data_IF_720141636043
#
_entry.id   IF_720141636043
#
_cell.length_a   1.000
_cell.length_b   1.000
_cell.length_c   1.000
_cell.angle_alpha   90.00
_cell.angle_beta   90.00
_cell.angle_gamma   90.00
#
_symmetry.space_group_name_H-M   'P 1'
#
loop_
_entity.id
_entity.type
_entity.pdbx_description
1 polymer ?
#
# COMPACT_ATOMS: atom_id res chain seq x y z
N UNK A 1 16.81 -40.35 -31.12
CA UNK A 1 16.20 -38.90 -31.72
C UNK A 1 15.05 -38.48 -31.69
N UNK A 2 14.81 -37.67 -30.51
CA UNK A 2 15.08 -36.84 -30.61
C UNK A 2 14.50 -35.94 -29.30
N UNK A 3 14.99 -35.31 -28.12
CA UNK A 3 14.90 -34.03 -27.46
C UNK A 3 15.77 -33.00 -27.91
N UNK A 4 15.15 -32.26 -27.71
CA UNK A 4 13.85 -31.10 -26.47
C UNK A 4 13.14 -29.91 -26.73
N UNK A 5 12.30 -29.81 -26.06
CA UNK A 5 11.91 -28.39 -25.71
C UNK A 5 11.11 -27.32 -26.67
N UNK A 6 9.69 -28.01 -25.59
CA UNK A 6 8.04 -27.29 -25.88
C UNK A 6 8.57 -26.46 -24.68
N UNK A 7 9.02 -25.38 -24.52
CA UNK A 7 8.90 -24.17 -23.96
C UNK A 7 7.56 -24.21 -23.12
N UNK A 8 7.63 -24.50 -21.41
CA UNK A 8 6.36 -24.34 -20.98
C UNK A 8 6.66 -22.49 -20.99
N UNK A 9 5.57 -21.82 -21.59
CA UNK A 9 5.56 -20.11 -21.34
C UNK A 9 4.76 -20.19 -19.98
N UNK A 10 6.21 -19.98 -18.88
CA UNK A 10 5.65 -19.66 -17.26
C UNK A 10 5.24 -18.21 -17.73
N UNK A 11 4.46 -17.69 -18.35
CA UNK A 11 4.06 -15.94 -18.47
C UNK A 11 3.52 -16.26 -16.94
N UNK A 12 5.08 -16.02 -15.75
CA UNK A 12 5.06 -15.60 -14.90
C UNK A 12 4.04 -14.22 -14.46
N UNK A 13 2.87 -14.53 -14.04
CA UNK A 13 1.98 -13.54 -13.58
C UNK A 13 2.22 -12.46 -12.38
N UNK A 14 3.11 -11.96 -12.72
CA UNK A 14 3.82 -10.99 -11.70
C UNK A 14 2.35 -10.36 -10.99
N UNK A 15 2.10 -10.54 -9.80
CA UNK A 15 0.76 -10.13 -9.44
C UNK A 15 1.59 -8.60 -8.80
N UNK A 16 0.65 -7.49 -9.74
CA UNK A 16 0.85 -6.22 -9.38
C UNK A 16 0.14 -5.85 -8.40
N UNK A 17 0.79 -5.42 -6.99
CA UNK A 17 -0.29 -4.80 -6.43
C UNK A 17 -0.27 -3.34 -5.77
N UNK A 18 -1.11 -2.49 -5.71
CA UNK A 18 -1.26 -0.94 -5.40
C UNK A 18 -1.19 -0.22 -3.79
N UNK A 19 -0.42 0.21 -2.83
CA UNK A 19 -0.77 0.62 -2.05
C UNK A 19 -0.50 2.45 -1.88
N UNK A 20 -2.10 2.76 -1.83
CA UNK A 20 -2.62 4.26 -1.65
C UNK A 20 -2.21 4.75 -0.18
N UNK A 21 -1.48 6.20 -0.26
CA UNK A 21 -1.84 7.04 0.93
C UNK A 21 -2.33 8.47 0.55
N UNK A 22 -3.25 8.67 1.52
CA UNK A 22 -3.90 9.62 1.84
C UNK A 22 -3.97 10.34 2.91
N UNK A 23 -3.22 11.88 2.80
CA UNK A 23 -3.11 12.91 3.96
C UNK A 23 -4.70 13.31 4.37
N UNK A 24 -5.18 13.41 5.31
CA UNK A 24 -6.60 13.58 6.53
C UNK A 24 -6.16 14.74 7.05
N UNK A 25 -6.44 15.42 6.66
CA UNK A 25 -6.71 16.79 7.76
C UNK A 25 -7.91 17.39 7.59
N UNK A 26 -8.64 17.47 9.14
CA UNK A 26 -9.78 18.61 9.35
C UNK A 26 -9.76 19.87 9.48
N UNK A 27 -9.90 20.50 8.49
CA UNK A 27 -10.17 22.30 8.37
C UNK A 27 -11.25 22.91 9.47
N UNK A 28 -12.34 22.24 8.64
CA UNK A 28 -13.78 22.91 8.89
C UNK A 28 -13.74 22.36 10.66
N UNK A 29 -14.77 24.46 10.61
CA UNK A 29 -14.79 24.65 12.45
C UNK A 29 -13.63 24.58 13.31
N UNK A 30 -12.42 24.44 12.44
CA UNK A 30 -10.99 24.84 13.51
C UNK A 30 -10.75 26.19 13.18
N UNK A 31 -11.78 27.22 12.94
CA UNK A 31 -11.05 28.49 12.70
C UNK A 31 -9.47 29.26 13.58
N UNK A 32 -9.57 28.35 14.91
CA UNK A 32 -8.52 28.99 15.94
C UNK A 32 -7.52 28.41 16.36
N UNK A 33 -7.75 26.71 15.98
CA UNK A 33 -6.84 25.53 16.66
C UNK A 33 -6.00 24.94 15.52
N UNK A 34 -4.87 25.09 15.85
CA UNK A 34 -3.56 24.70 15.50
C UNK A 34 -3.93 23.16 14.49
N UNK A 35 -3.63 23.31 13.34
CA UNK A 35 -4.30 22.17 12.76
C UNK A 35 -3.41 20.65 13.24
N UNK A 36 -2.66 20.85 14.07
CA UNK A 36 -1.65 19.82 13.94
C UNK A 36 -2.37 18.20 14.87
N UNK A 37 -3.83 18.48 15.63
CA UNK A 37 -3.79 17.24 16.31
C UNK A 37 -5.09 16.45 15.31
N UNK A 38 -5.34 16.28 14.13
CA UNK A 38 -6.27 15.64 13.58
C UNK A 38 -6.04 15.48 12.63
N UNK A 39 -4.20 15.40 12.42
CA UNK A 39 -3.65 14.90 11.46
C UNK A 39 -3.65 13.47 10.86
N UNK A 40 -4.26 12.59 10.24
CA UNK A 40 -4.48 11.26 10.05
C UNK A 40 -3.63 10.68 8.53
N UNK A 41 -3.06 9.81 8.63
CA UNK A 41 -2.72 9.14 7.09
C UNK A 41 -3.78 7.73 7.08
N UNK A 42 -4.13 7.55 5.95
CA UNK A 42 -5.08 6.54 5.50
C UNK A 42 -4.14 5.57 4.42
N UNK A 43 -3.78 4.34 4.95
CA UNK A 43 -2.49 3.34 4.08
C UNK A 43 -3.58 2.30 3.68
N UNK A 44 -3.24 2.03 2.42
CA UNK A 44 -4.01 0.68 2.29
C UNK A 44 -4.24 0.44 0.60
N UNK A 45 -4.84 -0.60 0.13
CA UNK A 45 -4.75 -1.05 -0.71
C UNK A 45 -6.02 -1.94 -1.34
N UNK A 46 -6.75 -2.13 -2.57
CA UNK A 46 -7.83 -2.74 -3.03
C UNK A 46 -7.46 -4.10 -2.44
N UNK A 47 -6.22 -4.94 -2.52
CA UNK A 47 -5.47 -6.11 -2.36
C UNK A 47 -5.82 -6.14 -0.78
N UNK A 48 -5.85 -5.03 -0.18
CA UNK A 48 -5.70 -5.03 1.44
C UNK A 48 -7.01 -5.25 2.14
N UNK A 49 -8.46 -5.05 1.12
CA UNK A 49 -9.82 -4.74 1.76
C UNK A 49 -10.03 -3.97 2.55
N UNK A 50 -9.40 -3.21 3.26
CA UNK A 50 -9.47 -2.25 3.67
C UNK A 50 -8.38 -0.85 4.03
N UNK A 51 -9.13 0.11 4.12
CA UNK A 51 -8.02 1.33 4.17
C UNK A 51 -7.58 1.18 5.91
N UNK A 52 -6.36 1.31 6.06
CA UNK A 52 -5.55 1.68 7.57
C UNK A 52 -5.07 3.18 7.78
N UNK A 53 -6.17 3.87 9.29
CA UNK A 53 -5.60 5.01 9.45
C UNK A 53 -4.99 5.24 10.48
N UNK A 54 -3.73 5.73 10.66
CA UNK A 54 -2.77 6.07 11.46
C UNK A 54 -2.38 7.40 11.59
N UNK A 55 -1.70 7.95 12.54
CA UNK A 55 -1.19 8.92 12.92
C UNK A 55 0.14 9.35 12.71
N UNK A 56 1.12 8.66 12.40
CA UNK A 56 2.53 8.44 12.15
C UNK A 56 2.73 8.35 11.04
N UNK A 57 3.39 8.83 9.46
CA UNK A 57 4.08 8.33 8.63
C UNK A 57 5.49 8.22 8.90
N UNK A 58 5.92 6.68 9.48
CA UNK A 58 7.23 6.40 9.45
C UNK A 58 7.39 4.87 8.51
N UNK A 59 8.71 4.88 8.82
CA UNK A 59 8.94 3.22 7.91
C UNK A 59 8.49 2.20 8.64
N UNK A 60 8.55 1.95 9.87
CA UNK A 60 7.81 1.06 10.84
C UNK A 60 6.62 0.44 10.35
N UNK A 61 5.57 2.30 10.75
CA UNK A 61 4.06 1.97 10.65
C UNK A 61 3.96 1.55 9.23
N UNK A 62 4.60 2.15 7.97
CA UNK A 62 4.49 1.62 6.50
C UNK A 62 4.50 0.15 6.23
N UNK A 63 6.17 -0.13 6.92
CA UNK A 63 6.47 -1.73 6.49
C UNK A 63 5.15 -2.55 7.47
N UNK A 64 5.13 -2.26 8.16
CA UNK A 64 3.43 -3.22 9.00
C UNK A 64 2.35 -3.52 7.99
N UNK A 65 2.30 -2.53 7.13
CA UNK A 65 0.73 -2.42 6.64
C UNK A 65 1.63 -2.78 5.17
N UNK A 66 2.32 -2.50 5.26
CA UNK A 66 2.84 -3.55 3.51
C UNK A 66 2.87 -5.34 3.64
N UNK A 67 3.63 -5.59 5.07
CA UNK A 67 3.27 -7.01 5.40
C UNK A 67 2.05 -7.40 5.83
N UNK A 68 1.61 -6.88 5.80
CA UNK A 68 0.00 -7.28 6.45
C UNK A 68 -0.78 -7.26 4.85
N UNK A 69 -0.54 -6.61 3.68
CA UNK A 69 -1.60 -6.27 2.68
C UNK A 69 -1.25 -6.52 1.35
N UNK A 70 0.33 -7.02 1.54
CA UNK A 70 1.12 -7.51 -0.06
C UNK A 70 1.62 -8.64 0.55
N UNK A 71 1.20 -9.52 -0.73
CA UNK A 71 1.83 -11.17 -1.37
C UNK A 71 3.16 -10.94 -0.93
N UNK A 72 4.13 -12.00 -0.09
CA UNK A 72 5.27 -12.40 -0.61
C UNK A 72 5.30 -12.87 -2.11
N UNK A 73 6.26 -12.29 -2.66
CA UNK A 73 6.05 -12.73 -4.38
C UNK A 73 5.08 -11.55 -5.65
N UNK A 74 4.79 -10.74 -4.84
CA UNK A 74 4.06 -9.58 -5.80
C UNK A 74 5.20 -7.99 -6.01
N UNK A 75 4.72 -7.83 -7.08
CA UNK A 75 5.45 -5.95 -7.10
C UNK A 75 4.37 -4.88 -6.41
N UNK A 76 5.03 -4.35 -5.67
CA UNK A 76 4.44 -3.24 -5.11
C UNK A 76 4.24 -1.64 -5.14
N UNK A 77 3.70 -1.62 -5.97
CA UNK A 77 3.41 0.23 -6.98
C UNK A 77 2.85 1.13 -5.70
N UNK A 78 3.43 1.99 -5.20
CA UNK A 78 2.83 3.36 -4.18
C UNK A 78 3.74 4.44 -4.40
N UNK A 79 3.27 5.80 -4.20
CA UNK A 79 3.05 7.07 -4.36
C UNK A 79 4.57 7.59 -3.38
N UNK A 80 5.05 6.56 -2.73
CA UNK A 80 6.00 6.83 -1.49
C UNK A 80 7.16 7.77 -1.93
#
# INVERSE_FOLDING_TARGET
>A
MSSPHGSHNIQDKSVNQELDETYISKRKYNRDRIPGQRRMWSFGGIECGSMQLVQRRDAPTLLSIVQACVRPDSNLYTDL
#
